data_IF_803968603967
#
_entry.id   IF_803968603967
#
_cell.length_a   1.000
_cell.length_b   1.000
_cell.length_c   1.000
_cell.angle_alpha   90.00
_cell.angle_beta   90.00
_cell.angle_gamma   90.00
#
_symmetry.space_group_name_H-M   'P 1'
#
loop_
_entity.id
_entity.type
_entity.pdbx_description
1 polymer ?
#
# COMPACT_ATOMS: atom_id res chain seq x y z
N UNK A 1 -74.59 -31.79 34.88
CA UNK A 1 -75.37 -32.40 33.94
C UNK A 1 -76.25 -31.96 32.54
N UNK A 2 -75.97 -31.71 32.04
CA UNK A 2 -77.13 -32.25 30.58
C UNK A 2 -76.41 -31.92 28.98
N UNK A 3 -76.74 -32.89 28.49
CA UNK A 3 -75.79 -33.02 26.60
C UNK A 3 -77.15 -31.78 26.32
N UNK A 4 -75.98 -31.25 24.76
CA UNK A 4 -76.69 -31.66 23.79
C UNK A 4 -76.06 -31.41 22.54
N UNK A 5 -76.18 -32.60 21.27
CA UNK A 5 -75.38 -32.48 20.36
C UNK A 5 -75.71 -31.46 19.59
N UNK A 6 -75.13 -31.11 18.57
CA UNK A 6 -75.79 -30.81 16.96
C UNK A 6 -74.62 -31.49 15.80
N UNK A 7 -74.84 -32.44 15.14
CA UNK A 7 -74.69 -32.54 13.99
C UNK A 7 -74.94 -31.79 13.03
N UNK A 8 -73.93 -31.20 11.83
CA UNK A 8 -74.19 -30.66 10.53
C UNK A 8 -72.84 -31.00 9.06
N UNK A 9 -73.48 -32.21 8.98
CA UNK A 9 -73.26 -32.47 7.58
C UNK A 9 -73.04 -31.19 6.36
N UNK A 10 -72.06 -31.18 5.66
CA UNK A 10 -71.71 -30.49 4.15
C UNK A 10 -70.80 -30.53 3.82
N UNK A 11 -71.01 -31.25 2.41
CA UNK A 11 -70.01 -31.45 1.30
C UNK A 11 -68.78 -30.84 0.81
N UNK A 12 -68.01 -32.03 0.23
CA UNK A 12 -66.88 -31.59 -0.61
C UNK A 12 -66.86 -30.20 -1.60
N UNK A 13 -66.08 -29.49 -2.21
CA UNK A 13 -65.64 -29.10 -3.68
C UNK A 13 -64.43 -30.12 -3.88
N UNK A 14 -64.76 -30.86 -5.46
CA UNK A 14 -63.45 -31.28 -5.78
C UNK A 14 -62.81 -30.15 -6.38
N UNK A 15 -61.56 -30.27 -6.06
CA UNK A 15 -60.66 -28.95 -6.69
C UNK A 15 -59.97 -29.96 -7.99
N UNK A 16 -60.27 -29.65 -8.94
CA UNK A 16 -59.15 -29.81 -10.09
C UNK A 16 -57.90 -29.78 -10.37
N UNK A 17 -56.82 -30.11 -9.80
CA UNK A 17 -55.53 -29.87 -10.26
C UNK A 17 -55.09 -29.77 -11.85
N UNK A 18 -54.97 -28.88 -12.04
CA UNK A 18 -54.69 -28.51 -13.61
C UNK A 18 -52.27 -28.83 -13.54
N UNK A 19 -52.15 -29.79 -13.43
CA UNK A 19 -50.70 -30.11 -14.77
C UNK A 19 -50.08 -29.30 -15.34
N UNK A 20 -49.94 -28.67 -15.08
CA UNK A 20 -49.17 -27.52 -16.33
C UNK A 20 -48.03 -28.25 -16.20
N UNK A 21 -47.38 -29.17 -16.93
CA UNK A 21 -46.12 -30.00 -17.40
C UNK A 21 -45.20 -28.83 -18.12
N UNK A 22 -43.96 -28.21 -17.26
CA UNK A 22 -43.24 -27.49 -17.46
C UNK A 22 -41.72 -28.17 -18.28
N UNK A 23 -41.71 -28.35 -19.28
CA UNK A 23 -40.63 -28.41 -20.00
C UNK A 23 -39.52 -27.94 -20.11
N UNK A 24 -38.39 -28.04 -18.92
CA UNK A 24 -37.73 -27.51 -19.31
C UNK A 24 -36.67 -27.45 -20.86
N UNK A 25 -36.15 -26.20 -21.22
CA UNK A 25 -35.18 -26.44 -21.99
C UNK A 25 -34.12 -26.49 -21.40
N UNK A 26 -33.47 -27.40 -21.66
CA UNK A 26 -31.65 -27.46 -21.65
C UNK A 26 -30.96 -26.59 -21.82
N UNK A 27 -30.90 -25.61 -21.44
CA UNK A 27 -29.64 -25.12 -21.69
C UNK A 27 -28.34 -25.52 -21.00
N UNK A 28 -27.48 -25.58 -21.96
CA UNK A 28 -26.34 -26.00 -22.22
C UNK A 28 -25.58 -25.06 -21.26
N UNK A 29 -24.93 -26.03 -20.55
CA UNK A 29 -23.58 -24.72 -19.41
C UNK A 29 -22.77 -24.24 -20.35
N UNK A 30 -22.84 -22.86 -20.05
CA UNK A 30 -21.93 -21.97 -20.86
C UNK A 30 -19.94 -22.88 -20.23
N UNK A 31 -19.53 -23.03 -21.76
CA UNK A 31 -17.71 -22.71 -21.62
C UNK A 31 -17.06 -22.54 -20.32
N UNK A 32 -16.11 -23.09 -19.75
CA UNK A 32 -15.40 -22.20 -18.83
C UNK A 32 -15.03 -21.00 -19.49
N UNK A 33 -15.18 -19.75 -18.49
CA UNK A 33 -14.51 -18.19 -18.86
C UNK A 33 -13.31 -18.17 -19.26
N UNK A 34 -13.34 -17.28 -20.55
CA UNK A 34 -11.94 -17.45 -21.26
C UNK A 34 -10.65 -16.84 -19.87
N UNK A 35 -9.80 -17.53 -20.23
CA UNK A 35 -8.62 -17.32 -19.06
C UNK A 35 -8.40 -15.46 -19.04
N UNK A 36 -9.45 -15.67 -17.06
CA UNK A 36 -9.14 -14.60 -17.02
C UNK A 36 -7.17 -14.43 -16.40
N UNK A 37 -6.04 -13.75 -16.66
CA UNK A 37 -5.04 -13.83 -15.97
C UNK A 37 -5.52 -13.18 -14.51
N UNK A 38 -4.56 -14.38 -13.74
CA UNK A 38 -4.69 -13.73 -12.01
C UNK A 38 -3.74 -12.08 -12.03
N UNK A 39 -5.24 -12.20 -11.27
CA UNK A 39 -4.96 -10.33 -10.72
C UNK A 39 -3.76 -10.83 -9.78
N UNK A 40 -2.47 -9.62 -9.92
CA UNK A 40 -1.16 -9.95 -9.36
C UNK A 40 -0.20 -10.37 -9.62
N UNK A 41 -0.04 -11.24 -11.03
CA UNK A 41 1.21 -11.71 -11.46
C UNK A 41 2.08 -10.31 -12.27
N UNK A 42 2.92 -10.13 -11.85
CA UNK A 42 3.44 -9.22 -12.19
C UNK A 42 4.34 -9.96 -13.33
N UNK A 43 4.17 -9.91 -14.93
CA UNK A 43 4.97 -9.92 -16.03
C UNK A 43 6.60 -9.91 -15.72
N UNK A 44 7.60 -9.81 -14.67
CA UNK A 44 9.26 -9.60 -14.72
C UNK A 44 10.02 -9.79 -15.85
N UNK A 45 9.48 -10.39 -16.60
CA UNK A 45 9.91 -10.11 -18.21
C UNK A 45 9.88 -9.33 -19.02
N UNK A 46 8.80 -7.91 -18.71
CA UNK A 46 8.77 -7.07 -19.43
C UNK A 46 9.11 -5.68 -18.94
N UNK A 47 10.18 -5.75 -17.48
CA UNK A 47 10.90 -4.86 -17.61
C UNK A 47 12.22 -4.21 -17.96
N UNK A 48 12.74 -3.59 -18.73
CA UNK A 48 13.71 -3.25 -18.92
C UNK A 48 15.22 -3.36 -18.38
N UNK A 49 15.02 -2.91 -16.97
CA UNK A 49 15.57 -2.91 -15.73
C UNK A 49 15.40 -2.99 -14.53
N UNK A 50 15.73 -4.21 -13.64
CA UNK A 50 15.15 -4.29 -12.09
C UNK A 50 16.53 -3.52 -11.01
N UNK A 51 15.95 -2.93 -10.23
CA UNK A 51 17.38 -2.56 -9.16
C UNK A 51 16.00 -3.05 -7.76
N UNK A 52 17.60 -4.44 -7.42
CA UNK A 52 16.89 -5.05 -6.18
C UNK A 52 17.77 -4.56 -4.63
N UNK A 53 17.27 -4.32 -4.01
CA UNK A 53 17.73 -4.00 -2.34
C UNK A 53 17.29 -4.83 -1.54
N UNK A 54 17.81 -5.86 -0.92
CA UNK A 54 17.66 -6.82 -0.23
C UNK A 54 18.65 -6.94 1.00
N UNK A 55 17.94 -7.27 2.07
CA UNK A 55 19.05 -7.23 3.40
C UNK A 55 19.58 -8.04 3.12
N UNK A 56 21.25 -7.86 3.90
CA UNK A 56 22.26 -8.81 3.71
C UNK A 56 22.66 -9.17 5.33
N UNK A 57 22.51 -8.05 6.04
CA UNK A 57 22.50 -8.71 7.49
C UNK A 57 23.18 -7.35 8.28
N UNK A 58 23.21 -7.88 9.47
CA UNK A 58 24.10 -7.05 10.63
C UNK A 58 25.35 -6.09 10.12
N UNK A 59 24.94 -4.46 10.07
CA UNK A 59 26.64 -3.95 9.58
C UNK A 59 26.49 -3.08 8.59
N UNK A 60 27.02 -2.15 7.73
CA UNK A 60 27.11 -1.05 7.11
C UNK A 60 25.98 -0.98 6.05
N UNK A 61 24.61 -1.05 6.84
CA UNK A 61 23.15 -0.79 6.54
C UNK A 61 23.18 0.07 4.87
N UNK A 62 23.47 1.57 5.47
CA UNK A 62 23.70 2.77 4.66
C UNK A 62 24.33 2.45 3.59
N UNK A 63 25.50 2.33 3.89
CA UNK A 63 26.33 1.57 2.91
C UNK A 63 25.59 0.91 1.85
N UNK A 64 25.09 -0.01 2.11
CA UNK A 64 24.04 -1.19 1.29
C UNK A 64 23.37 -0.67 0.59
N UNK A 65 22.12 0.32 1.73
CA UNK A 65 21.37 1.25 0.51
C UNK A 65 21.78 2.16 -0.52
N UNK A 66 22.79 2.78 -0.04
CA UNK A 66 23.65 3.98 -0.87
C UNK A 66 23.66 3.09 -2.38
N UNK A 67 24.40 2.07 -2.18
CA UNK A 67 25.49 1.55 -2.58
C UNK A 67 24.32 1.23 -4.35
N UNK A 68 22.85 0.41 -3.70
CA UNK A 68 21.99 0.01 -4.76
C UNK A 68 21.26 0.93 -5.19
N UNK A 69 20.48 2.26 -4.36
CA UNK A 69 19.68 3.23 -4.75
C UNK A 69 20.68 4.28 -5.03
N UNK A 70 21.96 4.29 -5.05
CA UNK A 70 22.75 5.65 -5.26
C UNK A 70 22.69 7.18 -4.43
N UNK A 71 23.71 7.46 -4.25
CA UNK A 71 24.04 8.50 -3.20
C UNK A 71 24.13 8.38 -2.07
N UNK A 72 23.32 9.27 -1.46
CA UNK A 72 23.07 9.25 0.04
C UNK A 72 21.25 8.92 0.12
N UNK A 73 21.13 7.96 -0.40
CA UNK A 73 19.71 7.13 -0.01
C UNK A 73 18.83 7.80 0.74
N UNK A 74 19.29 7.67 1.87
CA UNK A 74 18.46 7.36 3.12
C UNK A 74 18.30 9.15 4.04
N UNK A 75 17.49 9.31 4.54
CA UNK A 75 16.65 10.23 4.93
C UNK A 75 16.62 9.83 6.79
N UNK A 76 17.51 10.62 7.62
CA UNK A 76 16.91 10.09 9.07
C UNK A 76 17.19 11.11 9.69
N UNK A 77 17.25 11.01 10.94
CA UNK A 77 17.49 11.92 12.44
C UNK A 77 18.20 11.43 13.13
N UNK A 78 19.66 10.77 12.68
CA UNK A 78 21.06 10.37 13.05
C UNK A 78 21.41 11.44 13.75
N UNK A 79 21.88 12.67 13.12
CA UNK A 79 22.30 13.94 13.88
C UNK A 79 21.60 14.01 14.83
N UNK A 80 20.63 13.83 15.10
CA UNK A 80 19.91 14.19 17.05
C UNK A 80 20.20 13.19 17.64
N UNK A 81 20.20 12.12 17.99
CA UNK A 81 21.23 11.47 18.86
C UNK A 81 22.16 10.35 18.43
N UNK A 82 22.71 9.76 18.76
CA UNK A 82 24.07 8.38 18.47
C UNK A 82 22.84 7.16 17.91
N UNK A 83 22.67 6.72 17.26
CA UNK A 83 21.95 5.47 16.97
C UNK A 83 21.68 5.79 15.02
N UNK A 84 21.74 4.46 14.85
CA UNK A 84 21.51 4.23 13.09
C UNK A 84 19.94 4.13 13.38
N UNK A 85 19.07 5.00 12.16
CA UNK A 85 17.38 4.68 12.44
C UNK A 85 17.43 3.53 11.88
N UNK A 86 18.25 3.07 10.65
CA UNK A 86 17.87 1.88 9.86
C UNK A 86 18.67 0.87 10.13
N UNK A 87 18.62 -0.15 10.38
CA UNK A 87 19.46 -1.33 10.76
C UNK A 87 19.04 -2.70 10.08
N UNK A 88 19.64 -3.79 10.44
CA UNK A 88 18.93 -5.00 9.37
C UNK A 88 18.96 -6.05 10.85
N UNK A 89 18.10 -6.87 11.06
CA UNK A 89 17.33 -7.59 11.73
C UNK A 89 17.17 -8.96 10.76
N UNK A 90 17.20 -10.32 11.68
CA UNK A 90 17.17 -12.01 10.74
C UNK A 90 15.37 -11.79 11.39
N UNK A 91 14.73 -11.96 10.59
CA UNK A 91 12.98 -12.01 10.86
C UNK A 91 12.77 -13.78 10.65
N UNK A 92 12.41 -14.09 11.56
CA UNK A 92 11.66 -15.62 11.53
C UNK A 92 10.60 -15.75 10.48
N UNK A 93 9.90 -14.67 10.17
CA UNK A 93 8.47 -15.18 9.45
C UNK A 93 9.03 -15.05 8.37
N UNK A 94 10.00 -14.10 7.15
CA UNK A 94 10.54 -14.90 6.21
C UNK A 94 11.66 -15.33 5.94
N UNK A 95 12.16 -15.97 7.21
CA UNK A 95 13.48 -16.69 7.09
C UNK A 95 14.46 -16.10 6.92
N UNK A 96 15.00 -14.68 6.76
CA UNK A 96 15.77 -13.92 6.21
C UNK A 96 16.19 -12.71 6.83
N UNK A 97 17.33 -11.92 6.28
CA UNK A 97 17.51 -10.52 7.27
C UNK A 97 16.47 -9.72 6.55
N UNK A 98 16.16 -8.76 7.27
CA UNK A 98 14.96 -7.81 6.61
C UNK A 98 15.75 -6.48 7.00
N UNK A 99 15.11 -5.17 6.66
CA UNK A 99 15.57 -3.75 7.27
C UNK A 99 14.89 -3.04 8.57
N UNK A 100 14.86 -2.63 9.57
CA UNK A 100 14.46 -2.01 10.69
C UNK A 100 14.54 -0.70 10.71
N UNK A 101 13.34 0.10 10.08
CA UNK A 101 13.60 1.37 10.06
C UNK A 101 12.43 2.07 11.70
N UNK A 102 13.26 2.50 12.39
CA UNK A 102 13.08 3.37 13.53
C UNK A 102 12.35 4.69 14.21
N UNK A 103 11.92 5.15 14.33
CA UNK A 103 10.80 6.30 14.90
C UNK A 103 10.77 6.45 16.50
N UNK A 104 11.58 7.74 17.02
CA UNK A 104 11.81 7.91 18.50
C UNK A 104 11.10 8.91 18.60
N UNK A 105 9.89 8.83 19.41
CA UNK A 105 8.82 9.85 19.08
C UNK A 105 9.27 11.02 19.85
N UNK A 106 10.53 11.04 21.16
CA UNK A 106 10.81 12.18 21.84
C UNK A 106 11.79 12.73 21.66
N UNK A 107 13.12 11.77 20.30
CA UNK A 107 14.23 12.04 19.81
C UNK A 107 14.14 12.45 18.97
N UNK A 108 13.50 11.86 18.00
CA UNK A 108 13.55 12.32 16.30
C UNK A 108 12.80 13.09 15.90
N UNK A 109 13.09 14.18 14.46
CA UNK A 109 12.38 14.90 14.12
C UNK A 109 12.67 14.82 12.54
N UNK A 110 12.22 15.58 11.73
CA UNK A 110 12.85 15.65 10.20
C UNK A 110 14.25 15.75 9.74
N UNK A 111 15.13 14.67 10.15
CA UNK A 111 16.56 15.33 9.65
C UNK A 111 17.51 15.92 10.35
N UNK A 112 16.81 16.32 12.09
CA UNK A 112 17.82 17.40 12.77
C UNK A 112 17.16 19.10 12.26
N UNK A 113 15.63 18.90 11.61
CA UNK A 113 15.51 20.09 10.88
C UNK A 113 13.52 20.22 11.66
N UNK A 114 12.61 19.96 11.08
CA UNK A 114 11.36 20.10 11.35
C UNK A 114 11.48 19.36 12.55
N UNK A 115 10.84 19.73 13.42
CA UNK A 115 10.11 19.42 15.21
C UNK A 115 8.49 18.85 15.30
N UNK A 116 7.70 18.96 14.25
CA UNK A 116 6.67 18.75 14.12
C UNK A 116 6.62 17.46 13.56
N UNK A 117 7.30 16.47 13.20
CA UNK A 117 7.35 15.53 12.41
C UNK A 117 8.63 14.93 12.76
N UNK A 118 8.35 13.26 12.44
CA UNK A 118 9.63 12.32 12.37
C UNK A 118 9.99 11.78 10.77
N UNK A 119 10.65 11.63 10.60
CA UNK A 119 11.23 11.20 9.09
C UNK A 119 12.81 9.68 9.47
N UNK A 120 11.98 8.79 9.65
CA UNK A 120 13.05 7.71 8.70
C UNK A 120 12.85 7.18 7.49
N UNK A 121 13.31 7.60 6.34
CA UNK A 121 12.80 6.96 5.15
C UNK A 121 14.01 6.55 4.27
N UNK A 122 13.90 5.67 3.30
CA UNK A 122 14.96 5.47 1.87
C UNK A 122 14.14 5.77 0.40
N UNK A 123 14.51 6.48 -0.56
CA UNK A 123 14.58 7.27 -1.86
C UNK A 123 15.03 6.71 -2.77
N UNK A 124 14.74 6.50 -4.14
CA UNK A 124 15.50 7.17 -5.18
C UNK A 124 15.40 8.60 -5.33
N UNK A 125 16.71 9.25 -5.68
CA UNK A 125 16.74 11.27 -6.08
C UNK A 125 17.71 11.16 -7.29
N UNK A 126 18.08 12.17 -7.92
CA UNK A 126 18.85 13.10 -8.83
C UNK A 126 19.93 11.69 -8.96
N UNK A 127 20.66 11.69 -8.53
CA UNK A 127 21.89 10.79 -8.40
C UNK A 127 21.93 9.10 -8.76
N UNK A 128 20.74 8.43 -8.15
CA UNK A 128 20.09 7.10 -8.52
C UNK A 128 19.99 7.43 -9.98
N UNK A 129 20.47 6.06 -10.73
CA UNK A 129 20.29 5.52 -11.76
C UNK A 129 19.20 5.80 -12.26
N UNK A 130 19.07 5.74 -13.71
CA UNK A 130 17.53 6.66 -14.37
C UNK A 130 16.66 5.17 -14.43
N UNK A 131 17.30 3.81 -13.98
CA UNK A 131 16.11 2.70 -14.16
C UNK A 131 15.24 3.27 -12.75
N UNK A 132 15.92 3.59 -11.67
CA UNK A 132 15.19 4.32 -10.62
C UNK A 132 14.42 5.11 -9.87
N UNK A 133 14.35 6.12 -11.80
CA UNK A 133 13.43 7.25 -11.90
C UNK A 133 12.36 6.80 -12.86
N UNK A 134 11.25 7.47 -12.49
CA UNK A 134 9.97 7.24 -13.47
C UNK A 134 10.57 9.04 -14.40
N UNK A 135 10.57 8.85 -15.69
CA UNK A 135 10.26 10.56 -16.73
C UNK A 135 8.99 10.22 -17.33
N UNK A 136 8.49 11.34 -17.53
CA UNK A 136 7.25 11.65 -18.16
C UNK A 136 6.98 10.49 -19.57
N UNK A 137 5.54 9.68 -19.03
CA UNK A 137 5.28 8.39 -20.01
C UNK A 137 6.03 7.04 -19.39
N UNK A 138 6.80 7.29 -18.77
CA UNK A 138 7.65 6.04 -17.88
C UNK A 138 6.02 5.24 -17.40
N UNK A 139 6.44 3.84 -17.67
CA UNK A 139 5.82 2.74 -16.75
C UNK A 139 6.37 2.20 -15.56
N UNK A 140 6.15 2.29 -14.55
CA UNK A 140 6.86 1.77 -13.21
C UNK A 140 6.58 0.65 -12.26
N UNK A 141 7.11 -0.37 -12.03
CA UNK A 141 6.66 -1.46 -11.20
C UNK A 141 7.54 -0.91 -9.70
N UNK A 142 6.62 -0.93 -8.65
CA UNK A 142 7.35 -1.10 -7.12
C UNK A 142 7.08 -2.39 -6.43
N UNK A 143 7.64 -3.05 -5.77
CA UNK A 143 7.37 -4.21 -5.20
C UNK A 143 8.32 -4.16 -3.76
N UNK A 144 8.02 -4.50 -2.82
CA UNK A 144 8.54 -4.46 -1.55
C UNK A 144 7.55 -5.13 -0.74
N UNK A 145 8.16 -5.85 0.37
CA UNK A 145 7.56 -6.15 1.68
C UNK A 145 7.45 -5.02 2.62
N UNK A 146 6.69 -4.92 3.94
CA UNK A 146 6.75 -4.24 5.28
C UNK A 146 5.73 -5.11 6.11
N UNK A 147 6.33 -4.78 7.16
CA UNK A 147 5.21 -5.10 8.45
C UNK A 147 5.41 -3.79 9.53
N UNK A 148 4.05 -3.86 10.00
CA UNK A 148 3.98 -2.83 10.89
C UNK A 148 3.83 -3.61 12.18
N UNK A 149 4.05 -3.45 13.68
CA UNK A 149 3.95 -3.83 14.51
C UNK A 149 2.75 -4.09 14.70
N UNK A 150 2.26 -5.33 15.86
CA UNK A 150 0.77 -5.75 16.26
C UNK A 150 0.13 -4.48 16.88
N UNK A 151 1.30 -3.79 17.82
CA UNK A 151 0.54 -2.34 18.57
C UNK A 151 1.06 -1.18 18.13
N UNK A 152 1.31 -1.19 16.02
CA UNK A 152 1.57 0.01 15.91
C UNK A 152 0.47 0.80 16.40
N UNK A 153 0.94 2.63 16.23
CA UNK A 153 0.34 3.34 16.18
C UNK A 153 0.70 4.64 15.45
N UNK A 154 -0.46 4.72 13.94
CA UNK A 154 -0.32 5.99 13.56
C UNK A 154 -0.41 7.59 13.86
N UNK A 155 -0.34 8.59 13.34
CA UNK A 155 -0.50 9.81 14.01
C UNK A 155 -1.93 9.97 12.91
N UNK A 156 -3.01 11.02 13.68
CA UNK A 156 -3.80 11.61 13.27
C UNK A 156 -3.26 12.25 12.20
N UNK A 157 -2.38 13.15 11.75
CA UNK A 157 -1.87 14.06 11.02
C UNK A 157 -1.64 13.23 9.88
N UNK A 158 -0.76 12.51 10.00
CA UNK A 158 -0.13 11.63 8.91
C UNK A 158 0.77 10.66 9.37
N UNK A 159 0.92 9.55 8.60
CA UNK A 159 2.02 8.40 8.89
C UNK A 159 2.04 8.06 7.51
N UNK A 160 2.83 8.46 6.76
CA UNK A 160 3.50 7.82 5.61
C UNK A 160 4.23 6.54 5.75
N UNK A 161 4.30 5.48 4.93
CA UNK A 161 4.98 4.38 5.06
C UNK A 161 5.17 4.28 3.25
N UNK A 162 5.20 4.75 2.85
CA UNK A 162 4.95 5.00 1.22
C UNK A 162 4.75 6.47 0.72
N UNK A 163 5.84 6.79 -0.20
CA UNK A 163 5.35 7.87 -1.19
C UNK A 163 5.36 7.57 -2.84
N UNK A 164 4.92 8.44 -3.57
CA UNK A 164 5.20 8.78 -5.21
C UNK A 164 5.62 9.64 -4.96
N UNK A 165 6.86 10.78 -5.01
CA UNK A 165 7.12 11.90 -5.02
C UNK A 165 7.79 12.48 -6.69
N UNK A 166 7.69 13.70 -6.39
CA UNK A 166 8.15 13.89 -7.98
C UNK A 166 9.57 14.90 -7.58
N UNK A 167 10.78 14.29 -8.10
CA UNK A 167 11.98 14.97 -8.12
C UNK A 167 12.32 16.14 -7.36
N UNK A 168 11.33 17.18 -8.35
CA UNK A 168 11.15 18.63 -8.79
C UNK A 168 10.03 19.34 -9.41
N UNK A 169 9.92 20.96 -9.12
CA UNK A 169 8.91 21.19 -9.87
C UNK A 169 7.66 22.03 -9.23
N UNK A 170 6.51 22.18 -9.58
CA UNK A 170 5.75 22.78 -9.02
C UNK A 170 4.94 21.63 -7.97
N UNK A 171 4.65 22.23 -6.67
CA UNK A 171 4.16 21.50 -5.94
C UNK A 171 4.91 20.22 -5.22
N UNK A 172 6.51 19.71 -5.50
CA UNK A 172 7.23 18.84 -5.54
C UNK A 172 7.14 18.76 -3.71
N UNK A 173 6.51 19.70 -2.87
CA UNK A 173 6.96 19.28 -1.25
C UNK A 173 5.90 18.23 -1.54
N UNK A 174 4.44 18.14 -2.03
CA UNK A 174 3.46 17.13 -2.08
C UNK A 174 3.57 15.87 -2.36
N UNK A 175 3.59 14.90 -1.92
CA UNK A 175 3.82 13.45 -2.73
C UNK A 175 2.41 13.45 -3.97
N UNK A 176 2.39 12.49 -4.92
CA UNK A 176 1.30 12.52 -5.86
C UNK A 176 0.84 11.26 -5.20
N UNK A 177 1.41 10.12 -4.52
CA UNK A 177 1.03 9.19 -4.15
C UNK A 177 1.51 8.89 -2.68
N UNK A 178 0.12 8.82 -1.71
CA UNK A 178 0.89 7.89 -0.22
C UNK A 178 -0.22 6.73 0.10
N UNK A 179 0.69 5.77 0.81
CA UNK A 179 0.15 4.98 1.44
C UNK A 179 0.58 5.19 3.09
N UNK A 180 -0.89 5.78 3.55
CA UNK A 180 -1.00 6.40 4.65
C UNK A 180 -1.42 5.47 6.00
N UNK A 181 -1.44 4.95 6.98
CA UNK A 181 -1.48 4.50 8.13
C UNK A 181 -2.31 5.74 8.78
N UNK A 182 -3.63 5.84 9.09
CA UNK A 182 -4.10 7.18 10.12
C UNK A 182 -5.01 6.98 11.29
N UNK A 183 -4.63 7.22 12.29
CA UNK A 183 -5.52 7.20 13.44
C UNK A 183 -6.85 7.45 13.29
N UNK A 184 -7.70 6.50 14.13
CA UNK A 184 -9.08 6.72 13.94
C UNK A 184 -10.33 5.76 14.98
N UNK A 185 -11.19 5.27 14.38
CA UNK A 185 -12.08 4.27 15.31
C UNK A 185 -13.20 4.01 14.44
N UNK A 186 -12.21 2.37 13.50
CA UNK A 186 -10.81 1.98 13.67
C UNK A 186 -9.59 2.87 13.50
N UNK A 187 -8.73 2.70 13.35
CA UNK A 187 -7.30 2.95 12.64
C UNK A 187 -7.76 2.95 11.31
N UNK A 188 -6.74 3.67 10.11
CA UNK A 188 -7.18 3.41 8.76
C UNK A 188 -6.25 2.93 8.15
N UNK A 189 -6.15 2.49 6.83
CA UNK A 189 -4.93 3.10 5.48
C UNK A 189 -5.43 3.22 4.67
N UNK A 190 -4.97 4.71 4.47
CA UNK A 190 -5.11 5.24 3.37
C UNK A 190 -4.48 5.49 2.25
N UNK A 191 -5.00 5.56 1.15
CA UNK A 191 -4.27 5.42 -0.61
C UNK A 191 -5.53 7.20 -0.44
N UNK A 192 -3.77 8.17 -1.21
CA UNK A 192 -3.99 9.64 -1.02
C UNK A 192 -3.19 9.70 -2.56
N UNK A 193 -4.08 9.84 -2.82
CA UNK A 193 -3.74 11.22 -4.10
C UNK A 193 -3.54 12.31 -4.36
N UNK A 194 -2.86 13.21 -4.89
CA UNK A 194 -2.22 14.83 -4.70
C UNK A 194 -2.00 15.19 -6.36
N UNK A 195 -2.90 15.28 -7.09
CA UNK A 195 -2.75 15.72 -8.44
C UNK A 195 -1.81 17.38 -8.54
N UNK A 196 -0.98 17.89 -9.59
CA UNK A 196 -0.36 18.88 -9.91
C UNK A 196 -1.11 20.39 -9.18
N UNK A 197 -2.28 20.43 -9.08
CA UNK A 197 -3.13 21.36 -8.58
C UNK A 197 -4.33 20.60 -7.50
N UNK A 198 -5.15 21.61 -7.00
CA UNK A 198 -6.31 21.17 -6.07
C UNK A 198 -7.11 20.87 -7.07
N UNK A 199 -7.43 21.62 -8.13
CA UNK A 199 -8.51 21.05 -9.05
C UNK A 199 -8.22 19.73 -9.67
N UNK A 200 -6.67 18.79 -9.77
CA UNK A 200 -6.26 17.71 -10.65
C UNK A 200 -6.42 16.97 -9.20
N UNK A 201 -6.54 17.35 -7.91
CA UNK A 201 -6.43 16.35 -6.76
C UNK A 201 -7.08 15.68 -6.26
N UNK A 202 -7.45 14.39 -5.86
CA UNK A 202 -8.47 13.42 -6.13
C UNK A 202 -8.72 12.92 -4.31
N UNK A 203 -7.38 13.33 -3.45
CA UNK A 203 -7.60 13.46 -1.98
C UNK A 203 -7.42 11.76 -1.67
N UNK A 204 -8.37 11.26 -0.54
CA UNK A 204 -8.45 9.99 -0.43
C UNK A 204 -9.10 9.05 -1.25
N UNK A 205 -8.36 8.39 -1.96
CA UNK A 205 -9.35 7.36 -3.12
C UNK A 205 -9.50 6.05 -2.89
N UNK A 206 -8.45 5.46 -1.80
CA UNK A 206 -9.33 4.35 -0.79
C UNK A 206 -8.57 4.60 0.42
N UNK A 207 -9.55 3.95 0.81
CA UNK A 207 -9.76 3.68 2.70
C UNK A 207 -10.06 2.38 3.25
N UNK A 208 -9.30 2.12 3.52
CA UNK A 208 -9.38 0.44 4.33
C UNK A 208 -9.02 -0.02 6.41
N UNK A 209 -9.99 -0.50 6.75
CA UNK A 209 -9.30 -0.66 8.50
C UNK A 209 -8.20 -1.42 8.40
N UNK A 210 -6.78 -0.39 9.35
CA UNK A 210 -5.33 -0.99 9.59
C UNK A 210 -5.25 -2.31 10.27
N UNK A 211 -6.25 -2.67 10.88
CA UNK A 211 -6.12 -4.10 11.76
C UNK A 211 -5.56 -5.18 11.20
N UNK A 212 -5.97 -5.78 9.63
CA UNK A 212 -5.28 -6.66 9.12
C UNK A 212 -4.03 -6.51 8.75
N UNK A 213 -3.44 -5.40 8.50
CA UNK A 213 -1.94 -4.46 8.39
C UNK A 213 -1.19 -5.24 9.65
N UNK A 214 -1.61 -5.00 10.74
CA UNK A 214 -0.89 -4.58 11.83
C UNK A 214 -0.14 -5.99 12.36
N UNK A 215 0.81 -6.40 12.73
CA UNK A 215 2.14 -7.70 12.70
C UNK A 215 1.90 -9.01 11.99
N UNK A 216 1.50 -8.39 10.59
CA UNK A 216 1.74 -8.82 9.51
C UNK A 216 2.65 -8.46 8.14
N UNK A 217 3.50 -9.59 7.43
CA UNK A 217 3.88 -9.35 6.29
C UNK A 217 3.09 -9.33 5.15
N UNK A 218 3.12 -8.03 4.62
CA UNK A 218 2.32 -7.52 3.15
C UNK A 218 3.13 -7.43 2.44
N UNK A 219 3.05 -7.67 1.27
CA UNK A 219 3.69 -7.72 -0.26
C UNK A 219 3.35 -6.50 -0.47
N UNK A 220 3.43 -5.56 -0.72
CA UNK A 220 2.82 -4.39 -1.82
C UNK A 220 3.35 -4.45 -3.32
N UNK A 221 2.31 -4.45 -4.51
CA UNK A 221 2.66 -4.40 -5.76
C UNK A 221 2.33 -2.90 -6.37
N UNK A 222 3.10 -1.91 -6.71
CA UNK A 222 2.78 -0.87 -6.91
C UNK A 222 2.97 -0.95 -8.14
N UNK A 223 1.98 -0.63 -9.60
CA UNK A 223 2.71 -0.31 -11.20
C UNK A 223 2.34 1.35 -11.46
N UNK A 224 2.42 2.33 -11.80
CA UNK A 224 2.48 3.40 -12.17
C UNK A 224 2.86 4.12 -13.73
N UNK A 225 2.09 4.52 -14.39
CA UNK A 225 1.94 5.37 -15.78
C UNK A 225 1.88 6.74 -14.88
N UNK A 226 3.49 7.04 -15.08
CA UNK A 226 3.63 8.18 -15.02
C UNK A 226 3.20 9.64 -16.16
N UNK A 227 2.71 10.36 -15.86
CA UNK A 227 1.99 11.59 -16.64
C UNK A 227 1.12 11.77 -16.51
N UNK A 228 0.28 13.44 -17.16
CA UNK A 228 -0.71 14.11 -16.44
C UNK A 228 -2.22 13.42 -16.83
N UNK A 229 -1.87 12.22 -18.03
CA UNK A 229 -3.42 11.59 -17.77
C UNK A 229 -2.62 9.90 -17.85
N UNK A 230 -2.11 9.72 -16.32
CA UNK A 230 -1.29 8.39 -15.84
C UNK A 230 -2.23 7.52 -15.51
N UNK A 231 -1.88 6.29 -15.10
CA UNK A 231 -2.60 5.07 -14.78
C UNK A 231 -2.07 4.96 -12.92
N UNK A 232 -2.36 4.26 -12.30
CA UNK A 232 -1.82 3.23 -10.95
C UNK A 232 -2.54 2.47 -10.52
N UNK A 233 -2.13 1.01 -10.52
CA UNK A 233 -2.52 0.44 -9.44
C UNK A 233 -1.64 -0.13 -8.53
N UNK A 234 -2.67 -0.40 -7.12
CA UNK A 234 -1.98 -1.02 -5.91
C UNK A 234 -2.78 -2.29 -5.87
N UNK A 235 -2.08 -3.34 -5.38
CA UNK A 235 -2.13 -4.71 -4.68
C UNK A 235 -1.30 -4.70 -3.16
N UNK A 236 -1.86 -4.88 -2.45
CA UNK A 236 -1.74 -5.35 -1.27
C UNK A 236 -2.14 -6.63 -0.58
N UNK A 237 -1.17 -7.80 -0.29
CA UNK A 237 -1.07 -8.81 0.15
C UNK A 237 -0.68 -9.57 1.07
N UNK A 238 -1.44 -10.39 1.71
CA UNK A 238 -0.84 -10.65 3.44
C UNK A 238 0.20 -11.77 3.08
N UNK A 239 1.50 -12.00 3.13
CA UNK A 239 2.07 -13.37 2.96
C UNK A 239 2.00 -14.31 3.68
N UNK A 240 1.56 -14.51 4.57
CA UNK A 240 1.01 -15.51 5.08
C UNK A 240 0.32 -16.89 4.83
N UNK A 241 -0.68 -16.17 3.78
CA UNK A 241 -1.80 -16.80 2.99
C UNK A 241 -2.09 -16.61 1.96
N UNK A 242 -1.55 -15.53 1.26
CA UNK A 242 -1.70 -15.12 0.06
C UNK A 242 -3.17 -13.87 0.15
N UNK A 243 -4.18 -13.39 1.13
CA UNK A 243 -5.20 -12.85 1.18
C UNK A 243 -4.96 -11.38 0.57
N UNK A 244 -5.42 -11.36 -0.20
CA UNK A 244 -5.34 -9.79 -0.44
C UNK A 244 -6.09 -8.56 0.45
N UNK A 245 -5.41 -7.95 0.54
CA UNK A 245 -6.11 -7.08 1.81
C UNK A 245 -6.80 -5.48 1.16
N UNK A 246 -6.44 -5.48 -0.11
CA UNK A 246 -6.13 -3.89 -0.84
C UNK A 246 -5.64 -4.29 -2.71
N UNK A 247 -6.82 -3.91 -3.22
CA UNK A 247 -6.83 -3.45 -4.53
C UNK A 247 -7.76 -2.25 -4.78
N UNK A 248 -6.64 -1.62 -5.55
CA UNK A 248 -6.82 -0.48 -6.33
C UNK A 248 -6.32 0.02 -7.64
N UNK A 249 -7.08 0.62 -8.48
CA UNK A 249 -6.65 1.15 -9.58
C UNK A 249 -7.56 2.28 -10.09
N UNK A 250 -6.49 3.38 -11.07
CA UNK A 250 -7.38 4.34 -11.56
C UNK A 250 -6.64 4.26 -12.69
N UNK A 251 -7.36 4.50 -14.27
CA UNK A 251 -7.03 5.25 -15.37
C UNK A 251 -7.90 6.40 -15.50
N UNK A 252 -6.71 7.21 -16.09
CA UNK A 252 -7.17 8.59 -15.92
C UNK A 252 -6.29 9.49 -14.40
N UNK A 253 -5.43 9.47 -13.82
CA UNK A 253 -4.65 10.40 -12.96
C UNK A 253 -3.78 11.29 -13.15
N UNK A 254 -3.79 12.64 -12.56
CA UNK A 254 -2.71 13.33 -12.61
C UNK A 254 -1.43 12.78 -12.07
N UNK A 255 -0.50 12.12 -12.60
CA UNK A 255 1.14 11.67 -11.36
C UNK A 255 2.04 12.44 -11.80
N UNK A 256 1.82 13.29 -12.26
CA UNK A 256 3.06 14.66 -12.75
C UNK A 256 2.85 15.56 -12.75
N UNK A 257 4.04 16.45 -12.12
CA UNK A 257 4.30 18.04 -11.57
C UNK A 257 4.55 19.01 -12.61
N UNK A 258 3.98 19.83 -12.74
CA UNK A 258 4.65 20.72 -13.98
C UNK A 258 5.79 21.12 -13.76
N UNK A 259 6.63 21.25 -14.34
CA UNK A 259 8.34 21.77 -14.75
C UNK A 259 9.23 20.28 -13.85
N UNK A 260 8.36 19.06 -13.79
CA UNK A 260 9.07 18.14 -13.37
C UNK A 260 10.10 17.37 -13.91
N UNK A 261 11.17 16.98 -14.04
CA UNK A 261 12.60 16.02 -14.46
C UNK A 261 12.25 14.77 -14.10
N UNK A 262 11.57 14.30 -13.03
CA UNK A 262 11.69 12.95 -12.41
C UNK A 262 10.37 12.44 -11.69
N UNK A 263 10.21 11.37 -10.97
CA UNK A 263 9.28 10.96 -9.87
C UNK A 263 9.84 9.63 -9.49
N UNK A 264 9.90 9.97 -8.07
CA UNK A 264 10.70 8.64 -7.38
C UNK A 264 9.75 8.01 -6.41
N UNK A 265 9.72 6.76 -5.76
CA UNK A 265 9.37 6.26 -4.54
C UNK A 265 10.06 6.86 -3.08
N UNK A 266 9.61 6.48 -2.08
CA UNK A 266 10.04 6.68 -0.56
C UNK A 266 9.51 5.62 0.20
N UNK A 267 10.16 4.62 0.70
CA UNK A 267 10.09 3.75 1.55
C UNK A 267 9.94 4.53 3.23
N UNK A 268 9.21 3.86 4.47
CA UNK A 268 9.49 4.25 5.61
C UNK A 268 8.62 4.74 6.46
N UNK A 269 8.80 5.18 7.51
CA UNK A 269 8.10 5.67 8.06
C UNK A 269 8.48 7.41 8.45
N UNK A 270 7.21 8.22 7.83
CA UNK A 270 7.27 9.65 7.83
C UNK A 270 6.18 10.22 8.60
N UNK A 271 6.05 10.34 9.70
CA UNK A 271 4.74 10.75 10.35
C UNK A 271 4.60 12.21 11.28
N UNK A 272 3.55 13.00 11.32
CA UNK A 272 3.29 13.85 11.96
C UNK A 272 3.52 13.39 13.59
N UNK A 273 4.22 14.68 14.28
CA UNK A 273 4.18 14.84 16.18
C UNK A 273 3.19 15.54 16.28
N UNK A 274 2.24 16.04 15.74
CA UNK A 274 0.99 16.82 16.57
C UNK A 274 0.05 16.22 17.53
N UNK A 275 0.18 15.03 17.78
CA UNK A 275 -0.51 14.28 18.81
C UNK A 275 0.54 13.09 19.43
N UNK A 276 1.49 13.36 19.33
CA UNK A 276 2.69 12.68 20.16
C UNK A 276 2.48 11.93 21.62
N UNK A 277 1.54 12.71 22.34
CA UNK A 277 1.14 12.00 23.54
C UNK A 277 0.15 10.45 23.29
N UNK A 278 0.03 10.37 22.24
CA UNK A 278 -0.73 8.68 21.54
C UNK A 278 0.05 8.22 20.71
N UNK A 279 1.76 8.55 20.29
CA UNK A 279 2.65 7.66 19.92
C UNK A 279 3.06 7.04 21.20
N UNK A 280 4.08 6.13 20.20
CA UNK A 280 5.37 5.65 20.44
C UNK A 280 6.38 5.44 19.92
N UNK A 281 7.60 4.49 20.33
CA UNK A 281 8.26 4.45 19.43
C UNK A 281 7.89 3.35 18.55
N UNK A 282 8.40 3.59 17.25
CA UNK A 282 7.78 2.21 16.05
C UNK A 282 9.27 1.83 15.62
N UNK A 283 9.06 0.75 15.39
CA UNK A 283 9.73 0.07 14.25
C UNK A 283 9.64 -0.59 12.86
N UNK A 284 9.39 -0.43 11.98
CA UNK A 284 8.55 -0.77 10.98
C UNK A 284 9.99 -1.36 9.92
N UNK A 285 9.06 -2.52 10.22
CA UNK A 285 9.94 -3.74 9.01
C UNK A 285 10.12 -3.84 7.96
N UNK A 286 11.11 -3.58 6.55
CA UNK A 286 11.17 -3.96 5.00
C UNK A 286 11.37 -5.12 4.58
N UNK A 287 11.02 -5.44 3.76
CA UNK A 287 12.21 -6.39 2.79
C UNK A 287 11.66 -6.48 1.42
N UNK A 288 12.64 -6.79 0.53
CA UNK A 288 12.34 -7.19 -0.91
C UNK A 288 12.14 -6.19 -2.11
N UNK A 289 12.89 -4.95 -2.13
CA UNK A 289 12.45 -3.79 -2.66
C UNK A 289 13.09 -4.11 -3.80
N UNK A 290 12.07 -3.80 -5.28
CA UNK A 290 12.33 -4.08 -6.61
C UNK A 290 11.06 -2.85 -7.29
N UNK A 291 12.69 -2.10 -7.74
CA UNK A 291 12.06 -1.26 -8.94
C UNK A 291 12.27 -1.76 -10.33
N UNK A 292 10.95 -1.93 -11.24
CA UNK A 292 10.99 -2.13 -12.34
C UNK A 292 10.84 -0.98 -13.29
N UNK A 293 11.33 -0.92 -14.35
CA UNK A 293 11.19 0.04 -15.57
C UNK A 293 11.01 -0.33 -16.89
N UNK A 294 9.42 0.00 -17.51
CA UNK A 294 9.49 -0.42 -18.92
C UNK A 294 9.66 0.62 -19.90
#
# INVERSE_FOLDING_TARGET
MMKLKYIFLCLLPLTFFFLLRCEKKKTEPAGPPENVKPVGIVDEDRYATMINLEADGPGDTYGLINRVLGGTAYEVPDCGHAVQHITEEFDNGLNKNVFAFFAHVTLDDDRCGATDRQRTEIKTYGPSASAGKAFDGDEMSFKWKFKLDAAFQPSSGFTHIHQIKAGDGTNEDSPLITITPRYGSPDKLEVIHTGNTSATTLGKVKIVDLAPFKGNWIEATEKVKFGTHGTFELVLKKVSDGSVLLTYTINDVDLWRTGATFCRPKWGIYRSLSNAVRLRDEKVLFADFAIGKK
#
